data_IF_723747642239
#
_entry.id   IF_723747642239
#
_cell.length_a   1.000
_cell.length_b   1.000
_cell.length_c   1.000
_cell.angle_alpha   90.00
_cell.angle_beta   90.00
_cell.angle_gamma   90.00
#
_symmetry.space_group_name_H-M   'P 1'
#
loop_
_entity.id
_entity.type
_entity.pdbx_description
1 polymer ?
#
# COMPACT_ATOMS: atom_id res chain seq x y z
N UNK A 1 -3.36 -0.39 -16.17
CA UNK A 1 -2.86 -0.47 -15.11
C UNK A 1 -2.82 -2.01 -14.56
N UNK A 2 -2.11 -2.32 -13.79
CA UNK A 2 -1.93 -3.66 -13.04
C UNK A 2 -2.35 -3.67 -11.17
N UNK A 3 -3.28 -4.78 -10.82
CA UNK A 3 -3.07 -4.80 -9.50
C UNK A 3 -3.72 -6.22 -8.76
N UNK A 4 -3.12 -6.64 -7.81
CA UNK A 4 -3.23 -7.33 -7.17
C UNK A 4 -5.22 -7.30 -6.57
N UNK A 5 -5.90 -8.50 -6.83
CA UNK A 5 -6.84 -8.29 -5.74
C UNK A 5 -7.65 -8.86 -4.70
N UNK A 6 -7.79 -9.15 -3.15
CA UNK A 6 -7.34 -9.86 -3.06
C UNK A 6 -8.52 -9.82 -1.47
N UNK A 7 -9.58 -11.16 -1.27
CA UNK A 7 -10.95 -10.90 -0.15
C UNK A 7 -9.79 -10.68 1.34
N UNK A 8 -10.38 -9.99 2.62
CA UNK A 8 -10.14 -10.06 3.41
C UNK A 8 -10.01 -11.29 4.45
N UNK A 9 -10.31 -12.66 3.86
CA UNK A 9 -9.98 -14.06 4.46
C UNK A 9 -8.77 -14.47 3.68
N UNK A 10 -9.05 -14.40 2.64
CA UNK A 10 -7.39 -14.41 1.54
C UNK A 10 -6.28 -14.11 2.58
N UNK A 11 -6.37 -12.60 2.77
CA UNK A 11 -4.90 -11.72 3.20
C UNK A 11 -5.27 -12.03 4.84
N UNK A 12 -6.23 -12.69 5.75
CA UNK A 12 -5.63 -13.06 6.97
C UNK A 12 -5.12 -14.93 6.83
N UNK A 13 -5.53 -15.47 5.42
CA UNK A 13 -4.75 -16.68 5.95
C UNK A 13 -3.22 -16.73 5.20
N UNK A 14 -3.16 -15.32 4.44
CA UNK A 14 -2.11 -15.29 4.00
C UNK A 14 -0.65 -14.49 5.64
N UNK A 15 -1.69 -13.70 6.13
CA UNK A 15 -0.83 -13.22 6.94
C UNK A 15 -0.61 -14.38 8.28
N UNK A 16 -1.27 -15.33 8.48
CA UNK A 16 -1.42 -16.39 9.63
C UNK A 16 -0.06 -17.23 8.81
N UNK A 17 0.03 -17.94 7.75
CA UNK A 17 0.81 -18.23 6.55
C UNK A 17 2.17 -17.57 6.84
N UNK A 18 1.93 -16.32 6.75
CA UNK A 18 3.85 -15.60 6.58
C UNK A 18 4.79 -16.14 7.65
N UNK A 19 4.35 -16.92 8.79
CA UNK A 19 5.19 -16.87 9.55
C UNK A 19 5.83 -18.36 9.54
N UNK A 20 4.78 -19.01 8.55
CA UNK A 20 5.19 -20.64 8.38
C UNK A 20 5.93 -21.35 7.58
N UNK A 21 5.61 -20.41 6.34
CA UNK A 21 6.36 -20.47 4.44
C UNK A 21 6.58 -19.01 3.84
N UNK A 22 8.07 -20.01 3.10
CA UNK A 22 8.66 -18.85 2.53
C UNK A 22 7.23 -18.14 1.47
N UNK A 23 7.81 -16.94 1.37
CA UNK A 23 6.96 -15.90 0.65
C UNK A 23 6.78 -16.30 -0.81
N UNK A 24 7.39 -17.38 -1.53
CA UNK A 24 7.04 -17.84 -3.54
C UNK A 24 5.53 -18.12 -2.61
N UNK A 25 5.77 -19.55 -1.53
CA UNK A 25 4.98 -20.17 -1.85
C UNK A 25 3.56 -19.63 -1.29
N UNK A 26 3.95 -18.69 -0.36
CA UNK A 26 2.61 -17.71 0.09
C UNK A 26 2.29 -17.08 -0.98
N UNK A 27 2.91 -16.59 -1.87
CA UNK A 27 2.25 -15.81 -3.32
C UNK A 27 1.56 -16.74 -4.22
N UNK A 28 2.04 -17.92 -3.89
CA UNK A 28 1.04 -18.80 -4.80
C UNK A 28 -0.34 -19.61 -4.63
N UNK A 29 0.16 -19.75 -3.12
CA UNK A 29 -1.18 -19.78 -2.47
C UNK A 29 -2.22 -18.50 -2.56
N UNK A 30 -1.64 -17.39 -2.51
CA UNK A 30 -2.64 -16.32 -2.59
C UNK A 30 -3.49 -16.61 -3.97
N UNK A 31 -2.15 -16.30 -4.80
CA UNK A 31 -2.97 -16.24 -6.30
C UNK A 31 -4.24 -17.78 -6.65
N UNK A 32 -3.85 -18.79 -6.44
CA UNK A 32 -4.34 -19.46 -6.47
C UNK A 32 -6.18 -19.50 -5.77
N UNK A 33 -6.08 -18.92 -4.57
CA UNK A 33 -7.44 -18.69 -3.80
C UNK A 33 -7.84 -17.64 -4.80
N UNK A 34 -7.10 -16.22 -4.73
CA UNK A 34 -7.70 -15.19 -5.71
C UNK A 34 -8.08 -15.94 -7.24
N UNK A 35 -7.51 -16.76 -7.64
CA UNK A 35 -8.25 -17.14 -9.10
C UNK A 35 -9.23 -17.88 -8.68
N UNK A 36 -9.77 -18.82 -7.89
CA UNK A 36 -10.86 -19.58 -7.16
C UNK A 36 -11.98 -18.49 -6.95
N UNK A 37 -11.99 -17.28 -6.36
CA UNK A 37 -12.74 -16.57 -5.99
C UNK A 37 -12.95 -15.85 -7.08
N UNK A 38 -12.20 -14.88 -7.73
CA UNK A 38 -11.86 -13.71 -8.82
C UNK A 38 -12.30 -14.54 -10.00
N UNK A 39 -11.70 -15.75 -10.48
CA UNK A 39 -11.27 -15.60 -11.90
C UNK A 39 -10.48 -14.97 -12.87
N UNK A 40 -10.75 -14.80 -14.18
CA UNK A 40 -9.81 -14.15 -14.98
C UNK A 40 -10.68 -12.85 -14.71
N UNK A 41 -9.84 -11.62 -14.35
CA UNK A 41 -9.60 -10.43 -13.66
C UNK A 41 -9.69 -9.72 -15.03
N UNK A 42 -8.92 -9.91 -16.05
CA UNK A 42 -8.59 -9.41 -17.35
C UNK A 42 -10.01 -8.91 -18.25
N UNK A 43 -10.41 -9.97 -18.32
CA UNK A 43 -11.46 -9.83 -19.03
C UNK A 43 -12.38 -8.36 -18.77
N UNK A 44 -12.08 -7.85 -17.39
CA UNK A 44 -13.01 -6.49 -17.19
C UNK A 44 -11.83 -5.37 -16.83
N UNK A 45 -10.63 -5.65 -17.35
CA UNK A 45 -10.04 -4.83 -17.26
C UNK A 45 -9.06 -4.80 -16.47
N UNK A 46 -9.00 -5.37 -15.17
CA UNK A 46 -7.95 -5.90 -13.84
C UNK A 46 -7.09 -6.85 -14.50
N UNK A 47 -5.56 -6.17 -14.79
CA UNK A 47 -4.90 -7.07 -14.93
C UNK A 47 -4.40 -7.58 -13.93
N UNK A 48 -3.78 -8.56 -13.68
CA UNK A 48 -2.68 -8.52 -12.16
C UNK A 48 -1.95 -8.87 -12.61
N UNK A 49 -0.56 -8.14 -11.89
CA UNK A 49 0.97 -8.44 -11.79
C UNK A 49 1.84 -9.90 -11.83
N UNK A 50 2.48 -9.84 -12.71
CA UNK A 50 3.18 -10.82 -12.71
C UNK A 50 3.94 -11.69 -11.72
N UNK A 51 4.22 -10.57 -10.86
CA UNK A 51 4.97 -10.53 -9.30
C UNK A 51 3.79 -11.01 -8.47
N UNK A 52 4.02 -12.24 -7.55
CA UNK A 52 2.62 -12.50 -6.70
C UNK A 52 3.43 -11.22 -5.26
N UNK A 53 1.81 -10.94 -4.96
CA UNK A 53 1.42 -9.76 -4.14
C UNK A 53 2.12 -9.36 -2.83
N UNK A 54 2.86 -10.72 -2.26
CA UNK A 54 3.85 -10.62 -1.13
C UNK A 54 5.36 -9.85 -1.79
N UNK A 55 5.78 -10.75 -2.53
CA UNK A 55 7.27 -10.12 -3.20
C UNK A 55 7.12 -9.04 -3.94
N UNK A 56 6.14 -8.58 -4.81
CA UNK A 56 5.89 -7.16 -5.29
C UNK A 56 5.90 -6.08 -3.71
N UNK A 57 5.37 -6.20 -2.98
CA UNK A 57 5.50 -5.19 -1.65
C UNK A 57 6.93 -5.35 -1.22
N UNK A 58 7.73 -6.26 -1.69
CA UNK A 58 9.32 -5.94 -1.45
C UNK A 58 9.38 -4.99 -1.91
N UNK A 59 9.48 -4.31 -3.79
CA UNK A 59 10.24 -3.75 -4.42
C UNK A 59 9.42 -3.13 -4.56
N UNK A 60 7.83 -2.82 -4.49
CA UNK A 60 7.04 -1.52 -4.53
C UNK A 60 6.34 -1.48 -2.64
N UNK A 61 5.95 0.23 -2.78
CA UNK A 61 5.05 0.03 -1.65
C UNK A 61 3.53 -0.35 -1.73
N UNK A 62 3.37 -1.08 -3.10
CA UNK A 62 1.64 -1.22 -3.81
C UNK A 62 1.29 -2.07 -2.64
N UNK A 63 0.55 -2.25 -1.88
CA UNK A 63 -0.43 -3.46 -1.48
C UNK A 63 -1.41 -3.61 -2.56
N UNK A 64 -1.93 -5.18 -2.03
CA UNK A 64 -2.90 -5.74 -2.94
C UNK A 64 -4.62 -5.04 -2.10
N UNK A 65 -5.77 -5.05 -3.42
CA UNK A 65 -6.44 -4.12 -2.50
C UNK A 65 -7.67 -5.18 -2.14
N UNK A 66 -7.78 -4.57 -1.10
CA UNK A 66 -8.80 -5.91 -0.33
C UNK A 66 -10.12 -5.66 -0.88
N UNK A 67 -11.37 -6.29 -1.60
CA UNK A 67 -12.39 -6.31 -2.22
C UNK A 67 -13.05 -6.35 -1.51
N UNK A 68 -14.67 -5.68 -0.86
CA UNK A 68 -15.22 -5.73 -0.33
C UNK A 68 -16.97 -5.72 -0.90
N UNK A 69 -16.52 -6.34 -2.10
CA UNK A 69 -17.90 -6.12 -3.54
C UNK A 69 -18.06 -5.38 -4.63
N UNK A 70 -16.39 -4.88 -4.17
CA UNK A 70 -16.42 -4.33 -6.30
C UNK A 70 -16.16 -4.80 -7.04
N UNK A 71 -15.80 -5.50 -7.22
CA UNK A 71 -15.38 -6.75 -8.16
C UNK A 71 -16.65 -7.38 -8.41
N UNK A 72 -17.90 -7.43 -7.80
CA UNK A 72 -18.93 -7.75 -7.69
C UNK A 72 -19.80 -7.04 -8.72
N UNK A 73 -19.71 -6.05 -8.58
CA UNK A 73 -20.14 -4.61 -9.19
C UNK A 73 -19.80 -4.18 -10.54
N UNK A 74 -17.88 -4.34 -10.69
CA UNK A 74 -17.63 -4.53 -11.85
C UNK A 74 -18.04 -5.97 -13.02
N UNK A 75 -18.52 -7.22 -12.37
CA UNK A 75 -18.98 -8.34 -13.16
C UNK A 75 -20.57 -7.81 -13.68
N UNK A 76 -21.36 -7.07 -12.83
CA UNK A 76 -22.48 -7.16 -13.48
C UNK A 76 -22.61 -5.67 -14.41
N UNK A 77 -21.17 -4.84 -14.11
CA UNK A 77 -21.39 -3.93 -15.14
C UNK A 77 -21.70 -2.28 -14.47
N UNK A 78 -22.35 -2.73 -13.36
CA UNK A 78 -22.83 -1.24 -12.00
C UNK A 78 -21.63 -0.20 -12.25
N UNK A 79 -20.43 -0.62 -12.40
CA UNK A 79 -18.69 -0.12 -12.16
C UNK A 79 -18.31 -0.52 -13.77
N UNK A 80 -17.95 0.49 -14.32
CA UNK A 80 -17.13 -0.03 -15.81
C UNK A 80 -15.59 0.59 -15.56
N UNK A 81 -14.46 -0.26 -15.62
CA UNK A 81 -13.12 -0.25 -15.63
C UNK A 81 -12.74 0.42 -16.76
N UNK A 82 -12.48 2.16 -17.04
CA UNK A 82 -12.00 2.42 -18.01
C UNK A 82 -10.20 2.60 -18.14
N UNK A 83 -9.64 3.20 -19.52
CA UNK A 83 -8.35 3.15 -19.28
C UNK A 83 -8.08 4.65 -18.50
N UNK A 84 -6.48 4.81 -18.79
CA UNK A 84 -6.09 5.98 -17.99
C UNK A 84 -6.84 7.37 -18.28
N UNK A 85 -7.23 7.86 -18.01
CA UNK A 85 -8.13 9.42 -18.50
C UNK A 85 -6.37 10.48 -18.75
N UNK A 86 -6.72 10.79 -20.34
CA UNK A 86 -5.74 11.62 -20.69
C UNK A 86 -6.31 13.22 -20.84
N UNK A 87 -7.51 13.53 -20.90
CA UNK A 87 -8.22 15.20 -20.67
C UNK A 87 -9.45 15.18 -20.47
N UNK A 88 -9.56 16.54 -19.94
CA UNK A 88 -10.66 17.01 -19.27
C UNK A 88 -11.31 17.91 -20.11
N UNK A 89 -12.82 17.80 -21.04
CA UNK A 89 -13.08 19.04 -21.85
C UNK A 89 -14.32 19.53 -21.30
N UNK A 90 -14.73 20.60 -20.02
CA UNK A 90 -15.84 20.69 -19.46
C UNK A 90 -16.03 19.23 -19.08
N UNK A 91 -17.10 18.72 -19.12
CA UNK A 91 -18.55 17.31 -18.81
C UNK A 91 -17.26 15.98 -19.19
N UNK A 92 -16.53 15.91 -20.29
CA UNK A 92 -16.19 14.89 -21.40
C UNK A 92 -14.95 14.30 -21.23
N UNK A 93 -14.49 13.86 -20.39
CA UNK A 93 -13.32 12.81 -20.58
C UNK A 93 -12.71 11.97 -21.29
N UNK A 94 -11.59 12.50 -21.79
CA UNK A 94 -11.00 11.58 -22.72
C UNK A 94 -9.78 10.79 -22.21
N UNK A 95 -9.64 8.99 -22.68
CA UNK A 95 -9.29 8.15 -22.40
C UNK A 95 -8.23 7.47 -23.12
N UNK A 96 -7.04 7.03 -23.04
CA UNK A 96 -5.59 6.62 -23.34
C UNK A 96 -6.36 5.94 -24.47
N UNK A 97 -7.39 5.75 -25.14
CA UNK A 97 -7.65 4.69 -26.20
C UNK A 97 -8.74 5.57 -26.62
N UNK A 98 -8.34 6.71 -26.60
CA UNK A 98 -9.25 7.75 -27.48
C UNK A 98 -10.30 8.42 -27.00
N UNK A 99 -11.29 7.36 -26.67
CA UNK A 99 -12.82 7.23 -26.14
C UNK A 99 -13.08 8.35 -24.95
N UNK A 100 -14.56 8.59 -25.69
CA UNK A 100 -15.04 10.25 -24.60
C UNK A 100 -16.40 9.51 -24.19
N UNK A 101 -16.60 9.99 -22.94
CA UNK A 101 -17.39 9.56 -21.98
C UNK A 101 -17.89 11.21 -21.40
N UNK A 102 -19.37 11.69 -21.15
CA UNK A 102 -19.23 12.51 -19.91
C UNK A 102 -19.73 12.19 -18.86
N UNK A 103 -19.65 12.70 -17.84
CA UNK A 103 -19.31 12.98 -16.39
C UNK A 103 -20.45 13.98 -15.75
N UNK A 104 -20.94 13.81 -14.89
CA UNK A 104 -21.35 14.52 -13.81
C UNK A 104 -20.75 15.00 -12.55
N UNK A 105 -19.69 14.39 -12.22
CA UNK A 105 -18.49 14.50 -11.27
C UNK A 105 -17.43 13.63 -11.44
N UNK A 106 -16.09 14.16 -10.66
CA UNK A 106 -14.74 13.91 -11.20
C UNK A 106 -14.33 13.22 -9.37
N UNK A 107 -13.91 12.05 -8.97
CA UNK A 107 -13.27 12.29 -8.20
C UNK A 107 -11.57 11.82 -7.94
N UNK A 108 -11.11 12.69 -7.38
CA UNK A 108 -9.48 12.18 -7.35
C UNK A 108 -9.06 11.03 -6.29
N UNK A 109 -9.30 9.91 -6.17
CA UNK A 109 -8.94 9.07 -5.29
C UNK A 109 -7.45 8.03 -5.27
N UNK A 110 -6.51 9.21 -5.57
CA UNK A 110 -5.20 9.34 -6.25
C UNK A 110 -3.96 9.12 -5.27
N UNK A 111 -4.52 9.23 -3.91
CA UNK A 111 -3.57 9.05 -2.47
C UNK A 111 -3.17 10.49 -2.07
N UNK A 112 -2.41 9.86 -1.29
CA UNK A 112 -1.88 11.73 -0.18
C UNK A 112 -0.43 12.01 -0.58
N UNK A 113 0.28 12.60 -0.13
CA UNK A 113 1.45 13.62 -0.07
C UNK A 113 1.93 13.83 1.35
N UNK A 114 3.37 13.39 2.15
CA UNK A 114 3.49 13.56 3.39
C UNK A 114 4.08 15.31 2.95
N UNK A 115 3.50 15.90 4.54
CA UNK A 115 3.82 16.91 4.20
C UNK A 115 4.78 17.27 5.19
N UNK A 116 6.09 16.05 5.70
CA UNK A 116 6.69 16.48 7.12
C UNK A 116 7.76 17.45 6.80
N UNK A 117 8.59 17.25 5.19
CA UNK A 117 9.61 18.28 4.82
C UNK A 117 9.20 19.76 4.95
N UNK A 118 7.41 20.36 5.23
CA UNK A 118 7.48 21.47 5.40
C UNK A 118 7.61 21.72 6.97
N UNK A 119 7.31 20.96 7.60
CA UNK A 119 7.07 21.99 8.49
C UNK A 119 8.71 21.15 9.91
N UNK A 120 8.89 20.01 9.40
CA UNK A 120 10.18 19.52 10.72
C UNK A 120 11.93 20.13 9.52
N UNK A 121 11.71 21.55 11.14
CA UNK A 121 13.19 21.77 9.85
C UNK A 121 14.79 21.31 9.88
N UNK A 122 14.52 20.56 11.30
CA UNK A 122 15.98 19.40 11.46
C UNK A 122 15.27 18.08 11.71
N UNK A 123 16.10 17.25 10.72
CA UNK A 123 15.44 15.82 10.66
C UNK A 123 16.77 14.86 10.82
N UNK A 124 17.98 15.32 10.48
CA UNK A 124 19.40 14.46 10.69
C UNK A 124 19.54 13.92 9.61
N UNK A 125 18.49 13.72 8.47
CA UNK A 125 18.58 13.21 7.67
C UNK A 125 17.45 11.71 7.73
N UNK A 126 16.79 11.79 8.88
CA UNK A 126 15.92 10.91 9.34
C UNK A 126 14.62 10.79 8.01
N UNK A 127 14.13 12.11 7.34
CA UNK A 127 13.28 11.94 6.51
C UNK A 127 13.61 12.20 5.12
N UNK A 128 13.19 11.42 4.53
CA UNK A 128 13.42 11.53 2.88
C UNK A 128 12.81 12.46 2.35
N UNK A 129 13.09 12.96 0.73
CA UNK A 129 12.83 13.99 -0.05
C UNK A 129 10.89 13.48 -0.35
N UNK A 130 10.35 12.34 0.07
CA UNK A 130 8.71 12.28 -0.46
C UNK A 130 8.52 11.97 1.05
N UNK A 131 9.13 12.77 1.98
CA UNK A 131 8.48 13.00 3.18
C UNK A 131 8.17 11.90 4.44
N UNK A 132 8.40 10.43 3.78
CA UNK A 132 8.73 9.01 4.53
C UNK A 132 9.64 9.10 5.57
N UNK A 133 10.42 7.81 5.82
CA UNK A 133 11.37 7.94 6.66
C UNK A 133 12.61 7.39 5.37
N UNK A 134 13.52 7.78 5.60
CA UNK A 134 14.90 7.80 4.58
C UNK A 134 15.42 6.62 4.18
N UNK A 135 15.96 6.20 5.49
CA UNK A 135 16.13 4.44 5.78
C UNK A 135 14.88 3.83 5.56
N UNK A 136 15.42 2.50 4.87
CA UNK A 136 14.19 1.01 4.96
C UNK A 136 14.01 0.29 6.17
N UNK A 137 13.24 -0.25 6.23
CA UNK A 137 13.26 -1.21 7.54
C UNK A 137 14.85 -2.32 7.70
N UNK A 138 14.80 -2.48 9.01
CA UNK A 138 14.50 -2.57 9.87
C UNK A 138 15.00 -1.17 10.87
N UNK A 139 16.13 -0.14 10.13
CA UNK A 139 16.34 0.67 10.28
C UNK A 139 16.21 2.42 10.51
N UNK A 140 15.04 2.11 10.17
CA UNK A 140 13.99 3.42 9.48
C UNK A 140 13.88 3.97 10.31
N UNK A 141 13.46 3.22 12.03
CA UNK A 141 12.50 4.66 12.92
C UNK A 141 13.32 5.24 13.61
N UNK A 142 14.74 4.79 14.13
CA UNK A 142 15.49 5.88 15.20
C UNK A 142 16.59 7.18 14.53
N UNK A 143 15.83 8.28 14.56
CA UNK A 143 16.60 9.47 14.39
C UNK A 143 17.51 9.72 15.64
N UNK A 144 18.61 10.95 15.67
CA UNK A 144 19.13 11.55 16.26
C UNK A 144 18.54 12.61 17.36
N UNK A 145 18.89 12.88 18.44
CA UNK A 145 18.47 13.64 19.35
C UNK A 145 17.22 13.49 19.91
N UNK A 146 16.32 12.98 19.90
CA UNK A 146 15.26 11.75 20.12
C UNK A 146 14.07 12.04 19.53
N UNK A 147 14.71 12.33 17.92
CA UNK A 147 13.26 11.89 16.95
C UNK A 147 13.27 11.00 16.54
N UNK A 148 12.01 10.36 16.24
CA UNK A 148 11.99 8.72 15.81
C UNK A 148 10.95 9.26 14.50
N UNK A 149 10.69 7.83 13.60
CA UNK A 149 9.62 7.93 12.82
C UNK A 149 8.95 6.47 13.17
N UNK A 150 7.75 6.44 13.42
CA UNK A 150 7.18 5.59 13.25
C UNK A 150 5.54 4.95 12.13
N UNK A 151 5.71 4.14 11.78
CA UNK A 151 4.87 3.82 10.62
C UNK A 151 5.05 4.42 9.00
N UNK A 152 6.28 5.30 9.10
CA UNK A 152 6.66 6.09 7.89
C UNK A 152 7.60 5.59 6.81
N UNK A 153 7.11 3.75 6.62
CA UNK A 153 7.57 2.98 5.99
C UNK A 153 7.01 2.51 4.86
N UNK A 154 5.82 2.07 4.97
CA UNK A 154 4.58 1.45 4.68
C UNK A 154 4.38 0.27 4.37
N UNK A 155 4.72 0.10 5.66
CA UNK A 155 4.65 -1.44 5.91
C UNK A 155 3.18 -1.65 7.00
N UNK A 156 2.05 -0.77 6.92
CA UNK A 156 1.17 -0.73 7.19
C UNK A 156 0.75 -0.86 8.38
N UNK A 157 -0.35 -1.15 9.77
CA UNK A 157 -0.42 -0.59 11.01
C UNK A 157 0.10 -2.06 11.65
N UNK A 158 0.36 -2.84 11.56
CA UNK A 158 1.49 -4.01 11.94
C UNK A 158 2.83 -3.44 12.26
N UNK A 159 3.24 -3.14 10.71
CA UNK A 159 4.61 -2.49 10.82
C UNK A 159 4.62 -0.82 11.85
N UNK A 160 3.76 -0.19 11.77
CA UNK A 160 3.78 0.92 12.65
C UNK A 160 3.83 0.00 14.23
N UNK A 161 2.90 -0.64 14.56
CA UNK A 161 3.03 -1.31 15.78
C UNK A 161 4.50 -1.65 16.11
N UNK A 162 5.40 -2.08 15.44
CA UNK A 162 6.40 -2.75 15.35
C UNK A 162 7.00 -1.46 15.94
N UNK A 163 7.40 -0.34 14.82
CA UNK A 163 8.03 0.99 15.09
C UNK A 163 7.76 1.45 16.51
N UNK A 164 6.58 1.27 16.91
CA UNK A 164 6.28 2.45 18.24
C UNK A 164 6.31 1.13 19.51
N UNK A 165 6.64 -0.10 19.36
CA UNK A 165 7.58 -1.12 20.29
C UNK A 165 8.84 -0.79 20.21
N UNK A 166 9.30 -0.32 19.18
CA UNK A 166 11.19 0.05 19.08
C UNK A 166 11.46 1.41 20.13
N UNK A 167 10.80 2.05 19.46
CA UNK A 167 10.39 3.15 20.08
C UNK A 167 9.90 3.10 21.69
N UNK A 168 9.68 3.01 22.13
CA UNK A 168 8.94 2.43 23.74
C UNK A 168 10.28 2.12 24.34
N UNK A 169 10.78 1.20 23.56
CA UNK A 169 12.04 0.27 24.09
C UNK A 169 13.36 1.34 24.36
N UNK A 170 13.73 1.98 23.42
CA UNK A 170 14.57 3.03 23.29
C UNK A 170 14.46 4.09 24.47
N UNK A 171 13.30 4.05 24.32
CA UNK A 171 13.03 5.95 25.44
C UNK A 171 13.11 5.22 26.82
N UNK A 172 12.14 3.84 26.94
CA UNK A 172 12.78 3.52 28.36
C UNK A 172 14.38 3.47 28.91
N UNK A 173 14.72 2.65 28.24
CA UNK A 173 16.36 2.42 28.14
C UNK A 173 17.27 3.90 28.42
N UNK A 174 16.59 5.16 27.93
CA UNK A 174 17.55 6.47 28.63
C UNK A 174 16.55 7.00 29.49
N UNK A 175 15.42 6.11 30.03
CA UNK A 175 14.76 6.73 31.18
C UNK A 175 16.00 6.51 32.47
N UNK A 176 17.15 5.13 32.51
CA UNK A 176 17.55 4.86 33.77
C UNK A 176 19.03 5.17 33.59
N UNK A 177 19.05 6.63 33.35
CA UNK A 177 20.54 7.35 34.44
C UNK A 177 19.87 8.08 35.11
N UNK A 178 19.77 7.69 36.75
CA UNK A 178 19.77 8.73 37.89
C UNK A 178 19.46 7.93 38.96
N UNK A 179 19.34 6.25 39.11
CA UNK A 179 19.75 6.00 40.34
C UNK A 179 20.90 5.43 40.93
N UNK A 180 22.30 5.48 41.13
CA UNK A 180 23.28 5.26 41.50
C UNK A 180 23.63 6.50 42.13
#
# INVERSE_FOLDING_TARGET
MQLHLVTKEIWNVAMTLYRYLPLWLIDRIVLLMCSVVFGDTSRYGLRRPAIGPFSMKIHTPAYPVVDVGTYAKIKTGEIQVLPAMKAVHGNVVEFADGKRHPFDAIVFATGYRSTTKKWLKSDDGLIGEDGMARRSFPEHWKGENGLYCAGMVRRGLYGSCEDAESIAEDISKKKKPDQA
#
